data_IF_973866772838
#
_entry.id   IF_973866772838
#
_cell.length_a   1.000
_cell.length_b   1.000
_cell.length_c   1.000
_cell.angle_alpha   90.00
_cell.angle_beta   90.00
_cell.angle_gamma   90.00
#
_symmetry.space_group_name_H-M   'P 1'
#
loop_
_entity.id
_entity.type
_entity.pdbx_description
1 polymer ?
#
# COMPACT_ATOMS: atom_id res chain seq x y z
N UNK A 1 -10.79 11.80 9.82
CA UNK A 1 -9.44 12.45 9.21
C UNK A 1 -8.61 11.00 9.21
N UNK A 2 -8.28 10.81 7.85
CA UNK A 2 -7.07 10.23 7.94
C UNK A 2 -5.68 10.90 8.91
N UNK A 3 -4.59 10.09 9.23
CA UNK A 3 -3.72 10.88 9.39
C UNK A 3 -2.64 9.92 9.61
N UNK A 4 -1.34 10.40 9.41
CA UNK A 4 -0.01 9.34 8.98
C UNK A 4 0.91 9.81 9.83
N UNK A 5 1.45 8.60 10.62
CA UNK A 5 2.23 8.32 11.67
C UNK A 5 3.69 8.01 11.13
N UNK A 6 4.75 9.01 11.26
CA UNK A 6 6.26 8.20 11.14
C UNK A 6 6.67 7.07 12.30
N UNK A 7 5.99 5.96 11.87
CA UNK A 7 6.34 4.99 13.12
C UNK A 7 7.70 4.45 12.54
N UNK A 8 8.54 4.46 12.11
CA UNK A 8 10.17 4.15 11.77
C UNK A 8 10.65 5.24 10.53
N UNK A 9 11.95 5.52 10.60
CA UNK A 9 13.12 5.49 9.32
C UNK A 9 13.45 4.18 9.78
N UNK A 10 14.19 3.83 8.30
CA UNK A 10 14.80 2.45 7.67
C UNK A 10 15.33 2.61 7.01
N UNK A 11 16.62 1.87 6.92
CA UNK A 11 17.41 2.24 5.15
C UNK A 11 17.40 0.90 4.25
N UNK A 12 17.70 0.96 3.43
CA UNK A 12 17.68 0.25 2.08
C UNK A 12 19.25 -0.41 2.55
N UNK A 13 18.75 -1.57 2.07
CA UNK A 13 20.54 -2.29 2.53
C UNK A 13 20.76 -2.65 1.27
N UNK A 14 22.40 -3.18 0.98
CA UNK A 14 22.92 -3.26 -0.12
C UNK A 14 22.35 -4.48 -1.54
N UNK A 15 21.12 -4.92 -0.94
CA UNK A 15 20.41 -5.68 -2.22
C UNK A 15 19.00 -4.95 -2.57
N UNK A 16 18.99 -3.54 -1.87
CA UNK A 16 17.91 -2.88 -2.28
C UNK A 16 16.68 -3.32 -1.38
N UNK A 17 16.77 -4.51 -0.39
CA UNK A 17 16.16 -4.40 0.75
C UNK A 17 15.48 -3.68 1.51
N UNK A 18 14.41 -3.47 1.81
CA UNK A 18 13.82 -2.79 3.22
C UNK A 18 13.06 -3.68 4.00
N UNK A 19 14.02 -3.78 5.57
CA UNK A 19 13.43 -5.08 6.91
C UNK A 19 12.57 -3.42 7.19
N UNK A 20 11.22 -4.52 7.31
CA UNK A 20 10.24 -3.78 7.94
C UNK A 20 10.25 -3.82 9.81
N UNK A 21 10.07 -3.15 10.49
CA UNK A 21 9.83 -2.93 11.81
C UNK A 21 8.86 -3.95 12.61
N UNK A 22 9.32 -4.88 13.62
CA UNK A 22 8.36 -5.79 13.95
C UNK A 22 6.97 -5.16 14.52
N UNK A 23 6.52 -3.90 14.95
CA UNK A 23 5.70 -3.27 15.43
C UNK A 23 4.95 -3.03 14.12
N UNK A 24 5.26 -2.68 13.19
CA UNK A 24 4.71 -2.06 11.91
C UNK A 24 4.15 -3.58 10.96
N UNK A 25 4.87 -4.87 11.25
CA UNK A 25 5.16 -5.73 11.03
C UNK A 25 3.26 -6.75 11.23
N UNK A 26 3.35 -6.45 13.14
CA UNK A 26 2.06 -6.39 13.90
C UNK A 26 0.92 -5.91 13.43
N UNK A 27 1.14 -4.45 13.29
CA UNK A 27 0.13 -3.76 13.46
C UNK A 27 -0.69 -3.93 11.80
N UNK A 28 0.16 -4.35 10.61
CA UNK A 28 -0.45 -4.54 9.54
C UNK A 28 -0.93 -6.45 9.43
N UNK A 29 -0.96 -7.22 10.34
CA UNK A 29 -0.69 -8.43 10.40
C UNK A 29 -0.05 -8.96 8.86
N UNK A 30 1.10 -9.10 9.04
CA UNK A 30 2.14 -9.29 8.19
C UNK A 30 2.81 -10.25 8.86
N UNK A 31 2.96 -11.63 7.65
CA UNK A 31 3.89 -13.00 8.22
C UNK A 31 4.66 -12.93 7.16
N UNK A 32 5.35 -14.29 7.08
CA UNK A 32 6.33 -14.69 6.35
C UNK A 32 5.63 -15.50 5.14
N UNK A 33 6.21 -14.55 4.09
CA UNK A 33 5.16 -15.16 2.79
C UNK A 33 4.02 -13.87 2.82
N UNK A 34 3.73 -12.97 3.38
CA UNK A 34 2.54 -11.75 2.83
C UNK A 34 3.00 -10.91 1.99
N UNK A 35 2.26 -10.82 0.78
CA UNK A 35 2.73 -9.82 -0.15
C UNK A 35 2.45 -8.39 0.12
N UNK A 36 2.66 -6.99 -0.40
CA UNK A 36 2.36 -6.10 -0.47
C UNK A 36 2.86 -5.70 -1.84
N UNK A 37 1.92 -4.74 -2.15
CA UNK A 37 1.72 -4.15 -3.42
C UNK A 37 2.41 -2.63 -3.30
N UNK A 38 3.54 -2.70 -4.36
CA UNK A 38 4.32 -1.46 -3.90
C UNK A 38 3.62 -0.39 -5.33
N UNK A 39 3.36 0.51 -4.69
CA UNK A 39 2.37 1.62 -5.66
C UNK A 39 3.41 2.98 -6.00
N UNK A 40 3.78 3.35 -6.96
CA UNK A 40 4.50 4.14 -7.20
C UNK A 40 3.61 5.76 -7.20
N UNK A 41 3.87 6.56 -6.55
CA UNK A 41 3.05 7.61 -6.36
C UNK A 41 3.95 9.21 -7.15
N UNK A 42 3.10 9.90 -8.31
CA UNK A 42 4.08 10.96 -8.41
C UNK A 42 3.65 12.27 -8.25
N UNK A 43 4.29 13.52 -7.71
CA UNK A 43 4.38 14.55 -8.02
C UNK A 43 4.59 15.18 -9.20
N UNK A 44 3.70 16.51 -9.58
CA UNK A 44 4.42 16.92 -11.03
C UNK A 44 4.91 16.08 -12.34
N UNK A 45 4.70 14.39 -12.24
CA UNK A 45 4.91 13.93 -13.26
C UNK A 45 6.55 13.09 -12.82
N UNK A 46 7.01 13.70 -11.36
CA UNK A 46 7.84 13.24 -11.01
C UNK A 46 7.37 11.93 -10.08
N UNK A 47 7.86 10.67 -9.64
CA UNK A 47 8.09 10.01 -8.57
C UNK A 47 8.64 10.34 -7.33
N UNK A 48 7.59 10.92 -6.57
CA UNK A 48 7.78 10.76 -5.40
C UNK A 48 8.70 10.53 -3.92
N UNK A 49 7.29 8.88 -3.98
CA UNK A 49 7.12 8.11 -2.84
C UNK A 49 6.50 6.90 -3.41
N UNK A 50 6.72 5.90 -2.48
CA UNK A 50 5.98 4.63 -2.73
C UNK A 50 5.08 4.65 -1.37
N UNK A 51 3.84 3.89 -2.13
CA UNK A 51 2.78 3.28 -0.73
C UNK A 51 2.81 1.63 -1.31
N UNK A 52 3.28 1.22 0.39
CA UNK A 52 3.07 -0.40 0.74
C UNK A 52 1.45 -0.22 1.26
N UNK A 53 0.72 -1.55 0.68
CA UNK A 53 -0.43 -2.00 0.98
C UNK A 53 -0.63 -3.26 0.90
N UNK A 54 -1.31 -4.55 2.25
CA UNK A 54 -1.13 -5.49 1.68
C UNK A 54 -2.14 -5.66 0.51
N UNK A 55 -1.70 -7.23 -0.30
CA UNK A 55 -2.55 -7.62 -1.94
C UNK A 55 -3.57 -7.21 -1.12
N UNK A 56 -4.32 -8.26 -0.36
CA UNK A 56 -5.71 -8.06 0.10
C UNK A 56 -6.88 -6.84 0.51
N UNK A 57 -5.75 -5.95 0.55
CA UNK A 57 -6.41 -4.45 0.52
C UNK A 57 -6.76 -3.44 -1.48
N UNK A 58 -6.02 -4.18 -2.34
CA UNK A 58 -5.53 -3.56 -3.32
C UNK A 58 -7.06 -4.77 -3.92
N UNK A 59 -7.20 -5.89 -3.43
CA UNK A 59 -8.12 -6.90 -4.58
C UNK A 59 -9.84 -5.90 -3.84
N UNK A 60 -9.91 -5.80 -2.83
CA UNK A 60 -11.35 -4.92 -2.61
C UNK A 60 -11.16 -3.83 -3.62
N UNK A 61 -10.24 -2.70 -3.65
CA UNK A 61 -10.68 -1.42 -4.19
C UNK A 61 -10.38 -1.91 -5.95
N UNK A 62 -9.72 -3.19 -6.81
CA UNK A 62 -9.69 -2.90 -7.63
C UNK A 62 -11.97 -4.14 -8.49
N UNK A 63 -11.52 -4.42 -7.22
CA UNK A 63 -13.38 -5.22 -7.33
C UNK A 63 -14.32 -4.05 -7.31
N UNK A 64 -14.09 -2.61 -6.48
CA UNK A 64 -15.39 -2.41 -6.51
C UNK A 64 -15.24 -1.53 -7.71
N UNK A 65 -13.99 -1.37 -8.95
CA UNK A 65 -14.17 -0.22 -9.90
C UNK A 65 -14.20 -1.15 -11.19
N UNK A 66 -14.03 -2.77 -10.96
CA UNK A 66 -14.67 -3.25 -12.08
C UNK A 66 -15.82 -4.43 -11.74
N UNK A 67 -16.40 -4.07 -10.47
CA UNK A 67 -17.77 -4.46 -11.00
C UNK A 67 -19.07 -3.32 -11.43
N UNK A 68 -19.13 -4.24 -12.40
CA UNK A 68 -20.55 -3.26 -12.92
C UNK A 68 -21.73 -2.45 -12.88
N UNK A 69 -21.69 -3.44 -11.93
CA UNK A 69 -22.92 -2.75 -10.83
C UNK A 69 -22.36 -1.80 -9.85
N UNK A 70 -21.83 -1.08 -10.02
CA UNK A 70 -21.26 0.61 -9.25
C UNK A 70 -21.21 1.92 -10.14
N UNK A 71 -21.99 1.48 -11.71
CA UNK A 71 -22.14 2.66 -12.29
C UNK A 71 -23.37 2.29 -13.35
N UNK A 72 -24.70 2.52 -12.21
CA UNK A 72 -25.76 3.40 -12.67
C UNK A 72 -26.85 3.71 -11.15
N UNK A 73 -26.62 4.81 -11.15
CA UNK A 73 -27.80 5.70 -10.57
C UNK A 73 -27.98 6.60 -11.98
N UNK A 74 -29.35 5.92 -12.71
CA UNK A 74 -30.39 6.59 -13.26
C UNK A 74 -30.79 7.88 -13.10
N UNK A 75 -30.42 8.97 -14.03
CA UNK A 75 -31.54 10.49 -14.05
C UNK A 75 -32.70 9.82 -14.37
#
# INVERSE_FOLDING_TARGET
>A
MDHYDVEAVVSVDGRGQVVLPKEVRVALGLEAGSKLAVVVMRQHGAPCCISLMPVGALENSVREVLNPSSQTKEV
#
